data_IF_370884714195
#
_entry.id   IF_370884714195
#
_cell.length_a   1.000
_cell.length_b   1.000
_cell.length_c   1.000
_cell.angle_alpha   90.00
_cell.angle_beta   90.00
_cell.angle_gamma   90.00
#
_symmetry.space_group_name_H-M   'P 1'
#
loop_
_entity.id
_entity.type
_entity.pdbx_description
1 polymer ?
#
# COMPACT_ATOMS: atom_id res chain seq x y z
N UNK A 1 0.11 0.57 -12.77
CA UNK A 1 1.05 1.41 -11.46
C UNK A 1 2.31 0.82 -12.01
N UNK A 2 2.25 -0.22 -10.68
CA UNK A 2 3.90 -0.50 -10.74
C UNK A 2 4.46 -1.31 -11.77
N UNK A 3 3.95 -1.55 -12.93
CA UNK A 3 4.63 -1.79 -14.16
C UNK A 3 5.07 -0.89 -14.63
N UNK A 4 4.52 0.17 -14.82
CA UNK A 4 5.21 1.87 -15.24
C UNK A 4 5.98 2.54 -14.53
N UNK A 5 6.27 2.52 -13.25
CA UNK A 5 7.18 2.63 -12.08
C UNK A 5 8.24 1.96 -12.10
N UNK A 6 8.02 0.83 -12.56
CA UNK A 6 9.54 -0.02 -12.86
C UNK A 6 9.72 0.11 -13.68
N UNK A 7 9.32 0.87 -15.14
CA UNK A 7 9.91 1.12 -16.51
C UNK A 7 9.87 -0.14 -17.37
N UNK A 8 8.49 -0.49 -16.87
CA UNK A 8 7.53 -1.81 -18.01
C UNK A 8 6.09 -0.68 -19.02
N UNK A 9 6.02 -2.14 -19.74
CA UNK A 9 5.06 -1.18 -20.55
C UNK A 9 3.50 -2.29 -20.42
N UNK A 10 2.53 -1.96 -20.15
CA UNK A 10 0.80 -2.59 -19.96
C UNK A 10 0.97 -2.80 -21.90
N UNK A 11 0.97 -3.85 -22.41
CA UNK A 11 0.44 -4.75 -23.60
C UNK A 11 -0.91 -4.99 -24.34
N UNK A 12 -1.31 -5.53 -23.21
CA UNK A 12 -2.74 -6.29 -23.06
C UNK A 12 -3.29 -5.89 -21.86
N UNK A 13 -4.52 -5.28 -21.41
CA UNK A 13 -5.30 -5.10 -20.58
C UNK A 13 -6.53 -5.86 -20.71
N UNK A 14 -7.24 -6.93 -20.03
CA UNK A 14 -8.75 -7.06 -20.58
C UNK A 14 -9.23 -7.46 -18.98
N UNK A 15 -10.14 -6.73 -18.44
CA UNK A 15 -11.12 -6.92 -17.38
C UNK A 15 -12.81 -7.27 -17.51
N UNK A 16 -12.94 -8.40 -17.13
CA UNK A 16 -14.10 -8.75 -17.49
C UNK A 16 -15.00 -9.61 -15.83
N UNK A 17 -16.14 -10.06 -15.99
CA UNK A 17 -16.98 -10.53 -15.04
C UNK A 17 -16.22 -11.94 -14.17
N UNK A 18 -15.95 -12.62 -15.10
CA UNK A 18 -14.98 -13.94 -14.77
C UNK A 18 -13.34 -14.26 -14.75
N UNK A 19 -12.90 -12.54 -14.46
CA UNK A 19 -11.54 -12.33 -14.23
C UNK A 19 -10.74 -11.40 -15.17
N UNK A 20 -9.53 -10.87 -15.32
CA UNK A 20 -8.80 -10.34 -15.70
C UNK A 20 -7.32 -10.81 -16.06
N UNK A 21 -6.85 -9.99 -17.14
CA UNK A 21 -5.48 -10.57 -17.26
C UNK A 21 -5.04 -9.47 -18.05
N UNK A 22 -3.68 -9.22 -17.57
CA UNK A 22 -2.70 -8.25 -17.89
C UNK A 22 -1.35 -8.61 -18.01
N UNK A 23 -0.93 -7.99 -19.45
CA UNK A 23 0.44 -8.73 -20.48
C UNK A 23 1.40 -7.64 -20.43
N UNK A 24 2.46 -7.62 -19.26
CA UNK A 24 3.10 -6.44 -19.27
C UNK A 24 4.62 -7.41 -19.93
N UNK A 25 5.47 -5.95 -20.17
CA UNK A 25 7.04 -6.47 -20.46
C UNK A 25 7.67 -7.13 -19.62
N UNK A 26 7.63 -6.36 -18.39
CA UNK A 26 8.58 -6.78 -17.42
C UNK A 26 7.78 -7.05 -15.90
N UNK A 27 8.17 -8.42 -15.33
CA UNK A 27 7.64 -8.57 -14.41
C UNK A 27 8.89 -8.74 -13.30
N UNK A 28 8.53 -8.18 -12.13
CA UNK A 28 9.63 -8.68 -10.87
C UNK A 28 8.67 -8.62 -9.66
N UNK A 29 9.02 -9.24 -8.44
CA UNK A 29 8.95 -9.42 -7.27
C UNK A 29 7.43 -8.34 -6.89
N UNK A 30 8.07 -6.83 -6.95
CA UNK A 30 7.49 -5.43 -6.51
C UNK A 30 6.00 -5.21 -7.26
N UNK A 31 6.40 -5.78 -8.20
CA UNK A 31 5.03 -5.86 -9.45
C UNK A 31 3.72 -7.27 -9.04
N UNK A 32 4.43 -8.21 -8.98
CA UNK A 32 3.76 -9.47 -8.59
C UNK A 32 3.17 -8.86 -7.43
N UNK A 33 3.53 -8.59 -6.31
CA UNK A 33 3.40 -8.23 -4.50
C UNK A 33 2.78 -7.39 -4.47
N UNK A 34 2.68 -5.93 -5.36
CA UNK A 34 2.11 -4.97 -5.04
C UNK A 34 0.98 -5.20 -4.74
N UNK A 35 -0.55 -5.59 -4.77
CA UNK A 35 -1.90 -5.81 -4.62
C UNK A 35 -2.04 -6.28 -3.07
N UNK A 36 -1.42 -6.63 -2.54
CA UNK A 36 -0.99 -6.90 -0.73
C UNK A 36 -0.46 -6.11 -0.46
N UNK A 37 0.26 -5.40 -0.68
CA UNK A 37 0.78 -3.85 -0.43
C UNK A 37 0.35 -2.53 -0.58
N UNK A 38 -0.45 -2.60 -2.23
CA UNK A 38 -0.30 -1.32 -2.13
C UNK A 38 -2.22 -0.79 -2.36
N UNK A 39 -2.89 0.13 -1.53
CA UNK A 39 -4.24 0.69 -1.29
C UNK A 39 -4.66 1.21 -2.31
N UNK A 40 -4.51 0.52 -3.39
CA UNK A 40 -5.51 1.08 -4.83
C UNK A 40 -6.32 2.02 -4.44
N UNK A 41 -7.14 1.65 -3.63
CA UNK A 41 -8.61 2.51 -3.57
C UNK A 41 -8.12 3.53 -2.47
N UNK A 42 -7.45 3.47 -2.37
CA UNK A 42 -6.73 5.03 -0.98
C UNK A 42 -6.63 5.75 -2.14
N UNK A 43 -5.34 5.20 -3.10
CA UNK A 43 -4.86 6.26 -3.74
C UNK A 43 -5.79 6.70 -4.85
N UNK A 44 -7.00 6.17 -5.37
CA UNK A 44 -8.38 6.63 -6.15
C UNK A 44 -9.13 7.52 -5.46
N UNK A 45 -9.26 7.56 -4.05
CA UNK A 45 -9.92 8.39 -3.41
C UNK A 45 -8.93 9.92 -3.05
N UNK A 46 -7.80 9.09 -2.89
CA UNK A 46 -7.00 10.98 -2.82
C UNK A 46 -7.04 11.04 -4.41
N UNK A 47 -6.93 10.72 -5.56
CA UNK A 47 -6.88 10.97 -6.66
C UNK A 47 -8.05 12.19 -6.95
N UNK A 48 -9.26 11.91 -6.96
CA UNK A 48 -10.33 11.95 -6.87
C UNK A 48 -10.71 13.55 -6.10
N UNK A 49 -10.50 13.46 -4.82
CA UNK A 49 -10.42 14.51 -3.63
C UNK A 49 -9.32 15.76 -4.25
N UNK A 50 -8.23 15.22 -4.59
CA UNK A 50 -6.90 16.38 -5.06
C UNK A 50 -7.62 16.94 -6.33
N UNK A 51 -7.79 16.10 -7.40
CA UNK A 51 -8.59 16.62 -8.35
C UNK A 51 -9.95 17.82 -8.18
N UNK A 52 -10.57 17.13 -7.21
CA UNK A 52 -12.35 18.31 -7.08
C UNK A 52 -11.28 19.40 -5.91
N UNK A 53 -10.42 19.12 -5.48
CA UNK A 53 -9.72 20.50 -4.86
C UNK A 53 -9.49 21.11 -5.49
N UNK A 54 -8.80 20.87 -6.45
CA UNK A 54 -8.17 21.85 -7.95
C UNK A 54 -8.88 22.54 -8.47
N UNK A 55 -9.87 21.60 -8.40
CA UNK A 55 -10.79 22.45 -9.79
C UNK A 55 -12.34 23.05 -8.94
N UNK A 56 -13.12 23.24 -7.75
CA UNK A 56 -13.81 23.16 -7.19
C UNK A 56 -13.63 23.73 -5.63
N UNK A 57 -12.34 23.61 -5.29
CA UNK A 57 -11.90 24.18 -4.20
C UNK A 57 -12.86 23.41 -2.57
N UNK A 58 -12.84 21.59 -2.83
CA UNK A 58 -13.23 21.02 -1.54
C UNK A 58 -12.71 20.91 -0.28
N UNK A 59 -12.27 22.39 0.41
CA UNK A 59 -12.09 22.27 1.11
C UNK A 59 -13.17 21.75 2.52
N UNK A 60 -14.22 21.97 2.42
CA UNK A 60 -15.60 21.83 2.92
C UNK A 60 -16.32 20.02 3.16
N UNK A 61 -15.25 19.64 2.14
CA UNK A 61 -15.14 17.96 1.59
C UNK A 61 -14.20 17.06 2.58
N UNK A 62 -13.15 18.06 3.46
CA UNK A 62 -12.49 17.56 4.23
C UNK A 62 -12.37 16.03 4.70
N UNK A 63 -14.24 16.50 6.02
CA UNK A 63 -14.10 15.01 6.53
C UNK A 63 -14.53 13.93 5.84
N UNK A 64 -15.51 14.34 4.65
CA UNK A 64 -15.65 13.33 3.85
C UNK A 64 -14.35 12.42 3.30
N UNK A 65 -13.42 13.07 3.07
CA UNK A 65 -12.22 12.40 2.06
C UNK A 65 -11.78 12.27 3.34
N UNK A 66 -11.13 12.20 4.39
CA UNK A 66 -11.08 11.64 5.71
C UNK A 66 -11.84 9.67 5.82
N UNK A 67 -13.60 10.02 5.83
CA UNK A 67 -13.61 8.74 6.01
C UNK A 67 -13.74 7.99 5.03
N UNK A 68 -13.80 8.64 3.40
CA UNK A 68 -13.49 7.38 2.51
C UNK A 68 -11.98 6.88 2.73
N UNK A 69 -11.38 7.98 2.53
CA UNK A 69 -9.53 7.13 2.84
C UNK A 69 -9.68 5.86 3.80
N UNK A 70 -10.34 6.05 5.31
CA UNK A 70 -10.81 4.97 6.21
C UNK A 70 -11.60 3.90 5.59
N UNK A 71 -12.69 3.81 4.69
CA UNK A 71 -12.98 2.92 4.55
C UNK A 71 -12.33 2.10 3.36
N UNK A 72 -11.73 3.00 2.33
CA UNK A 72 -10.94 2.26 1.63
C UNK A 72 -10.17 1.65 1.83
N UNK A 73 -9.01 2.25 2.90
CA UNK A 73 -8.16 1.17 3.65
C UNK A 73 -8.55 0.13 4.18
N UNK A 74 -9.20 0.10 5.07
CA UNK A 74 -10.53 -1.01 5.76
C UNK A 74 -10.77 -1.97 4.67
N UNK A 75 -11.42 -2.05 3.38
CA UNK A 75 -11.37 -2.49 2.45
C UNK A 75 -10.05 -3.29 1.91
N UNK A 76 -9.07 -2.15 1.63
CA UNK A 76 -7.75 -2.71 1.34
C UNK A 76 -7.55 -4.43 1.93
N UNK A 77 -7.53 -3.70 3.84
CA UNK A 77 -7.15 -5.03 4.63
C UNK A 77 -7.86 -5.80 4.60
N UNK A 78 -9.23 -6.23 4.51
CA UNK A 78 -9.93 -7.03 4.92
C UNK A 78 -10.18 -8.23 3.22
N UNK A 79 -9.62 -7.13 2.27
CA UNK A 79 -9.23 -7.70 0.93
C UNK A 79 -8.63 -8.90 0.90
N UNK A 80 -6.64 -7.72 1.27
CA UNK A 80 -6.05 -8.49 1.39
C UNK A 80 -5.68 -9.93 2.35
N UNK A 81 -6.84 -9.66 3.38
CA UNK A 81 -7.04 -10.59 4.38
C UNK A 81 -7.49 -11.49 3.62
N UNK A 82 -8.38 -11.84 2.86
CA UNK A 82 -9.33 -12.79 2.24
C UNK A 82 -8.86 -13.53 1.63
N UNK A 83 -7.79 -12.57 0.70
CA UNK A 83 -7.15 -13.38 -0.72
C UNK A 83 -5.69 -14.17 -0.25
N UNK A 84 -5.13 -13.62 0.86
CA UNK A 84 -4.03 -14.31 1.45
C UNK A 84 -4.50 -15.78 2.40
N UNK A 85 -5.89 -15.85 2.43
CA UNK A 85 -6.72 -17.28 3.05
C UNK A 85 -6.53 -18.05 1.87
N UNK A 86 -6.02 -17.66 0.61
CA UNK A 86 -5.73 -18.89 -1.13
C UNK A 86 -4.40 -18.84 -1.04
N UNK A 87 -3.65 -19.62 -1.57
CA UNK A 87 -3.09 -20.19 -2.57
C UNK A 87 -2.80 -19.27 -3.54
N UNK A 88 -2.13 -17.91 -3.67
CA UNK A 88 -1.95 -17.22 -4.46
C UNK A 88 -0.32 -17.75 -4.86
N UNK A 89 -0.18 -17.77 -6.90
CA UNK A 89 0.55 -17.89 -7.59
C UNK A 89 1.67 -16.50 -7.54
N UNK A 90 1.21 -15.86 -6.95
CA UNK A 90 2.16 -14.10 -7.25
C UNK A 90 3.11 -14.10 -5.94
N UNK A 91 2.53 -15.52 -4.46
CA UNK A 91 3.48 -15.25 -3.69
C UNK A 91 3.76 -16.28 -3.69
N UNK A 92 3.69 -17.60 -4.53
CA UNK A 92 4.34 -19.11 -4.33
C UNK A 92 5.11 -18.72 -5.20
N UNK A 93 5.34 -18.50 -6.23
CA UNK A 93 6.55 -18.21 -7.21
C UNK A 93 7.57 -17.29 -6.89
N UNK A 94 7.27 -16.78 -5.71
CA UNK A 94 8.07 -15.66 -4.88
C UNK A 94 9.01 -16.38 -3.93
N UNK A 95 7.93 -17.34 -3.34
CA UNK A 95 8.62 -18.02 -2.07
C UNK A 95 7.58 -17.45 -0.86
N UNK A 96 6.96 -18.20 0.09
CA UNK A 96 6.18 -17.49 1.15
C UNK A 96 6.76 -16.61 2.13
N UNK A 97 8.15 -16.97 2.92
CA UNK A 97 8.80 -16.00 3.56
C UNK A 97 9.01 -14.86 2.77
N UNK A 98 9.73 -14.90 1.64
CA UNK A 98 10.19 -13.49 1.23
C UNK A 98 9.12 -12.66 0.45
N UNK A 99 8.13 -12.98 0.35
CA UNK A 99 6.61 -12.69 0.14
C UNK A 99 6.45 -11.89 1.30
N UNK A 100 6.23 -13.10 2.23
CA UNK A 100 5.44 -11.73 3.77
C UNK A 100 6.24 -10.99 4.14
N UNK A 101 7.52 -11.30 4.07
CA UNK A 101 8.41 -9.85 4.23
C UNK A 101 7.91 -8.39 3.67
N UNK A 102 7.70 -8.68 2.40
CA UNK A 102 7.76 -8.04 1.40
C UNK A 102 6.48 -6.38 1.57
N UNK A 103 5.35 -7.96 1.77
CA UNK A 103 3.98 -7.72 2.07
C UNK A 103 4.02 -6.46 3.83
N UNK A 104 4.53 -7.14 4.27
CA UNK A 104 4.60 -6.51 5.44
C UNK A 104 5.28 -4.90 5.59
N UNK A 105 6.56 -5.03 5.11
CA UNK A 105 7.29 -4.04 5.21
C UNK A 105 6.86 -2.76 4.14
N UNK A 106 5.85 -3.07 2.90
CA UNK A 106 4.95 -2.36 1.99
C UNK A 106 3.79 -1.92 2.75
N UNK A 107 3.13 -2.53 3.95
CA UNK A 107 1.97 -2.03 4.82
C UNK A 107 2.65 -1.08 5.92
N UNK A 108 3.49 -1.18 6.31
CA UNK A 108 4.19 -0.60 7.00
C UNK A 108 4.86 1.02 6.44
N UNK A 109 5.41 0.42 5.05
CA UNK A 109 5.74 1.67 4.84
C UNK A 109 4.63 2.73 4.42
N UNK A 110 3.49 2.09 3.98
CA UNK A 110 1.91 2.99 3.39
C UNK A 110 1.41 3.41 4.88
N UNK A 111 2.02 3.25 5.65
CA UNK A 111 1.02 3.63 7.02
C UNK A 111 1.89 4.80 7.16
N UNK A 112 3.35 4.51 7.86
CA UNK A 112 4.28 5.47 7.99
C UNK A 112 4.05 6.54 6.86
N UNK A 113 4.28 6.72 6.10
CA UNK A 113 4.28 7.72 4.71
C UNK A 113 3.10 8.16 5.07
N UNK A 114 1.54 7.54 5.19
CA UNK A 114 0.16 7.65 4.49
C UNK A 114 -0.06 8.97 6.19
N UNK A 115 -0.12 7.89 7.21
CA UNK A 115 -0.62 8.74 8.46
C UNK A 115 0.15 10.00 8.73
N UNK A 116 1.29 10.62 8.71
CA UNK A 116 1.75 11.65 8.80
C UNK A 116 1.34 12.71 7.57
N UNK A 117 1.04 12.45 6.34
CA UNK A 117 0.48 13.41 4.99
C UNK A 117 -0.94 13.25 5.34
N UNK A 118 -1.44 12.78 5.82
CA UNK A 118 -2.87 13.06 6.00
C UNK A 118 -3.73 13.53 7.07
N UNK A 119 -2.53 14.02 8.60
CA UNK A 119 -2.92 14.60 9.91
C UNK A 119 -2.11 15.76 9.51
N UNK A 120 -1.01 16.14 8.26
CA UNK A 120 -0.30 16.92 8.48
C UNK A 120 0.37 17.68 10.28
N UNK A 121 0.69 16.82 11.08
CA UNK A 121 0.60 17.03 12.21
C UNK A 121 2.27 16.44 12.80
N UNK A 122 2.60 15.09 12.19
CA UNK A 122 3.98 15.20 12.15
C UNK A 122 4.64 14.76 10.92
N UNK A 123 5.88 15.66 10.52
CA UNK A 123 6.85 15.38 9.48
C UNK A 123 7.14 13.83 10.09
N UNK A 124 7.32 13.63 7.89
CA UNK A 124 7.51 12.75 7.60
C UNK A 124 8.95 11.91 8.48
N UNK A 125 10.37 13.01 8.51
CA UNK A 125 11.09 12.36 9.38
C UNK A 125 11.60 11.72 9.97
N UNK A 126 10.25 12.51 11.40
CA UNK A 126 9.41 12.83 12.41
C UNK A 126 9.61 11.28 12.67
N UNK A 127 8.65 10.91 11.96
CA UNK A 127 7.65 9.37 11.50
C UNK A 127 8.56 8.02 11.84
N UNK A 128 9.53 8.58 10.45
CA UNK A 128 10.85 7.50 10.77
C UNK A 128 12.24 7.64 11.63
N UNK A 129 11.64 8.90 12.07
CA UNK A 129 12.90 8.64 13.18
C UNK A 129 12.27 7.75 14.41
N UNK A 130 11.20 8.06 15.07
CA UNK A 130 9.98 7.29 16.17
C UNK A 130 10.03 5.79 15.89
N UNK A 131 9.99 5.36 14.20
CA UNK A 131 10.11 4.00 14.16
C UNK A 131 11.39 3.40 14.30
N UNK A 132 12.57 3.65 14.19
CA UNK A 132 14.03 3.60 13.85
C UNK A 132 13.75 3.41 15.54
N UNK A 133 13.73 4.65 16.32
CA UNK A 133 14.12 4.38 17.99
C UNK A 133 13.13 3.53 18.52
N UNK A 134 11.92 3.25 18.23
CA UNK A 134 11.29 2.04 18.50
C UNK A 134 11.45 1.18 18.20
N UNK A 135 12.31 0.77 17.03
CA UNK A 135 12.84 -0.90 16.64
C UNK A 135 14.08 -0.90 17.50
N UNK A 136 15.39 0.34 17.87
CA UNK A 136 16.19 0.04 18.19
C UNK A 136 16.02 -0.32 19.97
N UNK A 137 14.97 0.62 20.47
CA UNK A 137 14.28 0.15 22.26
C UNK A 137 14.19 -1.41 22.11
N UNK A 138 13.41 -1.85 21.31
CA UNK A 138 13.52 -3.54 21.53
C UNK A 138 14.33 -4.67 21.13
N UNK A 139 14.88 -4.40 20.15
CA UNK A 139 16.68 -4.88 20.06
C UNK A 139 17.11 -4.95 21.28
N UNK A 140 17.33 -4.01 22.18
CA UNK A 140 17.87 -3.60 23.34
C UNK A 140 17.38 -4.12 23.92
N UNK A 141 16.37 -4.61 24.41
CA UNK A 141 15.56 -5.06 25.12
C UNK A 141 15.40 -6.62 25.13
N UNK A 142 15.49 -7.20 23.96
CA UNK A 142 15.33 -8.55 23.54
C UNK A 142 17.18 -8.88 24.02
N UNK A 143 17.92 -7.89 23.63
CA UNK A 143 19.55 -8.36 24.19
C UNK A 143 20.10 -8.48 25.39
N UNK A 144 18.48 -7.54 26.50
CA UNK A 144 18.38 -7.88 27.84
C UNK A 144 18.11 -8.77 28.38
N UNK A 145 16.86 -9.25 27.63
CA UNK A 145 16.14 -10.95 27.98
C UNK A 145 16.89 -11.93 27.67
N UNK A 146 17.54 -11.69 27.07
CA UNK A 146 18.67 -13.26 26.03
C UNK A 146 19.69 -13.17 26.49
#
# INVERSE_FOLDING_TARGET
>A
VWTWACGGRVKKFKAGRSGGHVVITKSNFLIALAPYFFPLYVALVILVYVIGHLVWNWQNYLPWFHFFIGVAYAFHVTLTWHILQTRQSDITDQGYLFSAVVIWIGNILVLLVGIPLLTARVRLFDAFGWWLDGTARVFHWLARVF
#
